data_IF_568207918193
#
_entry.id   IF_568207918193
#
_cell.length_a   1.000
_cell.length_b   1.000
_cell.length_c   1.000
_cell.angle_alpha   90.00
_cell.angle_beta   90.00
_cell.angle_gamma   90.00
#
_symmetry.space_group_name_H-M   'P 1'
#
loop_
_entity.id
_entity.type
_entity.pdbx_description
1 polymer ?
#
# COMPACT_ATOMS: atom_id res chain seq x y z
N UNK A 1 13.56 -6.15 9.90
CA UNK A 1 13.64 -4.82 10.03
C UNK A 1 14.27 -4.32 8.38
N UNK A 2 12.61 -4.07 7.54
CA UNK A 2 12.93 -3.79 5.78
C UNK A 2 13.42 -2.05 6.17
N UNK A 3 14.54 -2.07 5.70
CA UNK A 3 15.21 -1.20 4.99
C UNK A 3 15.06 -0.37 4.12
N UNK A 4 13.96 -0.14 3.76
CA UNK A 4 13.52 1.09 2.99
C UNK A 4 13.88 2.36 2.66
N UNK A 5 14.94 2.29 2.27
CA UNK A 5 15.41 4.11 2.17
C UNK A 5 16.84 4.76 2.53
N UNK A 6 17.89 3.69 2.25
CA UNK A 6 19.20 4.17 2.54
C UNK A 6 19.92 3.35 1.24
N UNK A 7 19.63 4.13 0.11
CA UNK A 7 20.49 5.08 -1.40
C UNK A 7 19.89 6.01 -1.87
N UNK A 8 21.00 6.78 -1.18
CA UNK A 8 21.14 8.52 -1.66
C UNK A 8 20.08 9.14 -1.17
N UNK A 9 20.05 9.35 -0.07
CA UNK A 9 19.53 11.14 0.49
C UNK A 9 18.14 10.70 1.45
N UNK A 10 18.12 9.86 2.81
CA UNK A 10 17.76 10.52 3.68
C UNK A 10 15.48 10.11 4.00
N UNK A 11 15.23 9.44 2.92
CA UNK A 11 13.80 9.21 2.60
C UNK A 11 13.64 8.25 1.38
N UNK A 12 11.95 8.00 1.49
CA UNK A 12 11.56 7.11 0.02
C UNK A 12 10.19 7.16 -0.28
N UNK A 13 9.93 6.51 -0.99
CA UNK A 13 8.74 6.38 -1.49
C UNK A 13 8.07 5.16 -1.67
N UNK A 14 6.92 4.26 -1.18
CA UNK A 14 6.64 2.83 -2.23
C UNK A 14 5.67 3.31 -2.28
N UNK A 15 5.19 2.37 -3.90
CA UNK A 15 3.78 2.55 -4.26
C UNK A 15 3.30 0.77 -3.87
N UNK A 16 1.93 0.74 -3.61
CA UNK A 16 1.38 -0.39 -3.79
C UNK A 16 0.72 -0.09 -4.75
N UNK A 17 0.00 -1.66 -4.95
CA UNK A 17 -1.31 -1.42 -6.29
C UNK A 17 -2.04 -2.62 -5.54
N UNK A 18 -3.34 -1.42 -5.42
CA UNK A 18 -4.62 -2.09 -4.76
C UNK A 18 -5.74 -2.56 -6.13
N UNK A 19 -6.89 -2.50 -6.06
CA UNK A 19 -7.46 -3.00 -7.36
C UNK A 19 -8.86 -2.64 -7.28
N UNK A 20 -9.80 -1.32 -7.85
CA UNK A 20 -11.27 -1.12 -7.65
C UNK A 20 -12.15 -2.22 -7.12
N UNK A 21 -12.11 -3.66 -7.64
CA UNK A 21 -12.95 -4.47 -7.04
C UNK A 21 -13.37 -4.49 -5.72
N UNK A 22 -12.45 -4.03 -4.88
CA UNK A 22 -12.14 -4.10 -3.31
C UNK A 22 -13.64 -3.04 -2.75
N UNK A 23 -13.29 -2.02 -3.92
CA UNK A 23 -14.12 -0.68 -3.98
C UNK A 23 -15.57 -0.59 -4.39
N UNK A 24 -16.00 -1.61 -5.34
CA UNK A 24 -17.01 -1.73 -6.27
C UNK A 24 -17.54 -3.19 -5.61
N UNK A 25 -17.03 -3.94 -4.52
CA UNK A 25 -17.47 -4.87 -3.72
C UNK A 25 -17.96 -6.21 -4.97
N UNK A 26 -16.59 -6.40 -6.44
CA UNK A 26 -17.06 -7.13 -6.86
C UNK A 26 -17.16 -8.64 -6.27
N UNK A 27 -18.09 -9.17 -7.11
CA UNK A 27 -18.53 -11.05 -6.20
C UNK A 27 -17.44 -11.70 -7.36
N UNK A 28 -17.88 -12.90 -6.80
CA UNK A 28 -16.97 -14.06 -7.50
C UNK A 28 -15.40 -14.69 -6.89
N UNK A 29 -14.86 -13.58 -6.24
CA UNK A 29 -13.18 -13.45 -6.50
C UNK A 29 -12.97 -13.02 -4.75
N UNK A 30 -13.50 -13.32 -3.77
CA UNK A 30 -13.15 -12.94 -2.31
C UNK A 30 -11.99 -13.05 -1.70
N UNK A 31 -10.77 -14.33 -2.62
CA UNK A 31 -9.58 -14.24 -2.00
C UNK A 31 -9.06 -12.66 -2.50
N UNK A 32 -9.25 -12.64 -4.08
CA UNK A 32 -8.67 -11.41 -4.43
C UNK A 32 -9.04 -10.16 -4.22
N UNK A 33 -10.29 -9.35 -3.84
CA UNK A 33 -11.05 -8.84 -3.10
C UNK A 33 -10.41 -8.86 -1.69
N UNK A 34 -10.55 -9.25 -1.32
CA UNK A 34 -9.77 -9.50 0.28
C UNK A 34 -8.37 -9.10 0.33
N UNK A 35 -7.44 -9.57 -0.35
CA UNK A 35 -6.94 -8.82 -1.01
C UNK A 35 -5.93 -8.19 -1.06
N UNK A 36 -6.80 -7.26 -2.29
CA UNK A 36 -6.90 -5.68 -2.50
C UNK A 36 -7.19 -5.06 -1.30
N UNK A 37 -7.89 -5.55 -0.64
CA UNK A 37 -8.63 -4.13 0.52
C UNK A 37 -7.40 -4.19 1.52
N UNK A 38 -7.17 -5.56 2.06
CA UNK A 38 -5.76 -6.43 2.68
C UNK A 38 -4.47 -5.13 1.98
N UNK A 39 -4.19 -4.65 0.69
CA UNK A 39 -3.13 -3.81 0.51
C UNK A 39 -3.67 -2.27 1.05
N UNK A 40 -4.83 -1.93 0.90
CA UNK A 40 -4.72 -0.29 1.41
C UNK A 40 -4.65 -0.55 2.80
N UNK A 41 -5.48 -1.68 3.45
CA UNK A 41 -4.93 -1.52 5.08
C UNK A 41 -3.61 -1.55 5.20
N UNK A 42 -2.39 -2.33 4.80
CA UNK A 42 -0.90 -2.30 5.04
C UNK A 42 -0.69 -1.28 4.41
N UNK A 43 -1.34 0.01 3.21
CA UNK A 43 -0.51 1.19 2.97
C UNK A 43 -0.78 2.28 4.13
N UNK A 44 -2.08 2.04 4.96
CA UNK A 44 -2.75 2.94 6.15
C UNK A 44 -1.24 2.92 7.03
N UNK A 45 -1.07 1.41 7.40
CA UNK A 45 -0.78 1.24 8.50
C UNK A 45 1.28 1.19 8.01
N UNK A 46 1.74 1.35 7.71
CA UNK A 46 2.84 1.75 6.83
C UNK A 46 3.49 3.36 6.83
N UNK A 47 2.02 3.84 6.06
CA UNK A 47 2.23 4.92 5.76
C UNK A 47 2.35 6.12 7.36
N UNK A 48 1.46 5.53 8.64
CA UNK A 48 1.72 5.59 9.89
C UNK A 48 3.33 5.54 10.51
N UNK A 49 3.40 4.44 9.72
CA UNK A 49 4.84 3.70 11.22
C UNK A 49 5.97 4.72 10.65
N UNK A 50 5.89 4.66 8.67
CA UNK A 50 7.46 5.36 8.57
C UNK A 50 7.52 6.25 7.60
N UNK A 51 6.19 7.21 7.86
CA UNK A 51 6.20 8.44 7.77
C UNK A 51 7.17 9.32 8.54
N UNK A 52 7.61 8.96 9.75
CA UNK A 52 8.82 9.55 10.35
C UNK A 52 10.52 9.76 9.93
N UNK A 53 10.23 8.65 9.33
CA UNK A 53 11.76 8.32 8.31
C UNK A 53 11.19 9.02 6.78
N UNK A 54 10.78 9.33 7.14
CA UNK A 54 10.58 10.53 5.35
C UNK A 54 10.09 9.50 4.38
N UNK A 55 9.64 8.11 4.52
CA UNK A 55 8.89 7.34 3.33
C UNK A 55 7.71 7.49 2.93
N UNK A 56 7.04 8.22 1.92
CA UNK A 56 5.76 8.31 1.77
C UNK A 56 5.71 7.29 1.02
N UNK A 57 4.03 6.48 1.55
CA UNK A 57 3.30 5.67 1.31
C UNK A 57 2.05 5.87 0.80
N UNK A 58 2.14 4.99 -0.75
CA UNK A 58 0.73 5.13 -1.29
C UNK A 58 -0.04 4.54 -2.22
N UNK A 59 -0.91 3.95 -2.18
CA UNK A 59 -1.87 2.81 -3.14
C UNK A 59 -2.29 3.57 -4.39
N UNK A 60 -1.90 3.09 -5.57
CA UNK A 60 -2.84 3.45 -6.90
C UNK A 60 -3.91 2.05 -7.29
N UNK A 61 -5.03 2.47 -7.02
CA UNK A 61 -6.09 1.50 -7.46
C UNK A 61 -6.42 1.42 -8.61
N UNK A 62 -5.93 0.59 -9.55
CA UNK A 62 -6.41 0.65 -11.14
C UNK A 62 -7.56 -0.36 -10.81
N UNK A 63 -8.73 0.59 -12.13
CA UNK A 63 -9.91 -0.20 -12.90
C UNK A 63 -9.77 -1.61 -13.30
#
# INVERSE_FOLDING_TARGET
MIRAGERAGGGGSIINFGSISWHTYAGGMPAYTTAKGAVEGLTKGMARDLGPNRICINCVVPG
#
